data_IF_144544572071
#
_entry.id   IF_144544572071
#
_cell.length_a   1.000
_cell.length_b   1.000
_cell.length_c   1.000
_cell.angle_alpha   90.00
_cell.angle_beta   90.00
_cell.angle_gamma   90.00
#
_symmetry.space_group_name_H-M   'P 1'
#
loop_
_entity.id
_entity.type
_entity.pdbx_description
1 polymer ?
#
# COMPACT_ATOMS: atom_id res chain seq x y z
N UNK A 1 39.12 -78.86 19.96
CA UNK A 1 37.95 -78.31 20.87
C UNK A 1 38.26 -76.92 20.46
N UNK A 2 37.01 -76.18 20.14
CA UNK A 2 36.62 -74.55 20.08
C UNK A 2 37.82 -73.71 21.07
N UNK A 3 37.76 -72.57 20.63
CA UNK A 3 37.91 -71.57 21.18
C UNK A 3 37.60 -70.46 20.80
N UNK A 4 36.43 -70.38 20.10
CA UNK A 4 35.73 -69.40 18.87
C UNK A 4 35.09 -67.87 19.74
N UNK A 5 36.07 -67.56 21.11
CA UNK A 5 35.07 -66.79 21.93
C UNK A 5 35.92 -65.41 21.80
N UNK A 6 37.12 -65.27 21.17
CA UNK A 6 37.59 -63.83 21.48
C UNK A 6 36.96 -62.84 20.34
N UNK A 7 36.52 -62.73 19.36
CA UNK A 7 36.17 -62.53 18.16
C UNK A 7 34.64 -61.65 18.28
N UNK A 8 34.01 -62.37 19.30
CA UNK A 8 32.37 -61.51 19.66
C UNK A 8 32.53 -60.57 20.80
N UNK A 9 33.19 -60.22 21.32
CA UNK A 9 33.32 -59.22 22.40
C UNK A 9 33.80 -57.81 21.87
N UNK A 10 34.36 -58.40 20.47
CA UNK A 10 34.72 -56.31 20.04
C UNK A 10 33.69 -55.69 18.83
N UNK A 11 32.46 -56.59 18.53
CA UNK A 11 31.49 -55.74 17.20
C UNK A 11 30.56 -55.00 17.59
N UNK A 12 30.26 -55.39 19.23
CA UNK A 12 29.42 -54.75 19.91
C UNK A 12 29.94 -53.57 20.68
N UNK A 13 30.67 -53.24 20.49
CA UNK A 13 31.43 -51.51 20.99
C UNK A 13 31.68 -50.39 20.06
N UNK A 14 31.20 -51.15 18.50
CA UNK A 14 31.20 -49.93 17.17
C UNK A 14 29.92 -49.63 16.53
N UNK A 15 28.75 -50.44 17.26
CA UNK A 15 27.59 -50.42 16.75
C UNK A 15 26.51 -49.52 17.98
N UNK A 16 27.49 -48.81 19.39
CA UNK A 16 26.87 -48.21 20.34
C UNK A 16 27.21 -46.27 19.88
N UNK A 17 28.08 -45.95 18.68
CA UNK A 17 29.08 -44.86 18.63
C UNK A 17 28.17 -44.09 17.13
N UNK A 18 27.54 -44.77 16.64
CA UNK A 18 26.66 -44.21 15.35
C UNK A 18 25.78 -43.30 15.53
N UNK A 19 25.05 -43.12 16.55
CA UNK A 19 23.90 -42.39 16.73
C UNK A 19 24.46 -41.22 17.60
N UNK A 20 24.98 -40.60 17.03
CA UNK A 20 24.81 -39.34 17.62
C UNK A 20 24.63 -38.25 16.47
N UNK A 21 23.35 -38.28 16.08
CA UNK A 21 22.85 -36.89 15.54
C UNK A 21 21.42 -36.62 16.02
N UNK A 22 21.42 -35.98 17.32
CA UNK A 22 20.08 -36.01 17.95
C UNK A 22 19.18 -35.01 16.71
N UNK A 23 18.03 -35.58 16.41
CA UNK A 23 17.15 -35.02 15.53
C UNK A 23 16.15 -34.20 16.72
N UNK A 24 16.07 -33.08 16.61
CA UNK A 24 14.73 -32.05 16.99
C UNK A 24 13.79 -32.38 16.54
N UNK A 25 13.15 -32.88 15.11
CA UNK A 25 12.63 -33.36 14.88
C UNK A 25 11.70 -34.11 15.84
N UNK A 26 9.93 -33.94 16.09
CA UNK A 26 9.41 -35.06 17.33
C UNK A 26 8.76 -35.92 16.27
N UNK A 27 8.79 -35.69 15.27
CA UNK A 27 8.11 -37.11 14.64
C UNK A 27 9.22 -38.09 14.12
N UNK A 28 10.73 -37.84 14.37
CA UNK A 28 11.82 -38.58 14.22
C UNK A 28 12.44 -38.97 15.22
N UNK A 29 12.61 -38.22 16.64
CA UNK A 29 13.03 -38.35 17.94
C UNK A 29 13.09 -39.56 18.24
N UNK A 30 13.85 -40.15 19.08
CA UNK A 30 14.02 -41.66 19.75
C UNK A 30 13.48 -41.26 21.07
N UNK A 31 12.63 -41.89 21.70
CA UNK A 31 12.49 -42.48 23.15
C UNK A 31 13.20 -40.81 24.44
N UNK A 32 14.66 -41.12 24.35
CA UNK A 32 15.50 -41.27 25.03
C UNK A 32 16.06 -39.14 24.48
N UNK A 33 15.58 -38.74 23.61
CA UNK A 33 15.96 -37.57 22.65
C UNK A 33 14.86 -36.67 22.82
N UNK A 34 13.57 -37.06 23.24
CA UNK A 34 12.22 -36.95 23.52
C UNK A 34 12.72 -36.31 24.90
N UNK A 35 12.51 -37.32 25.94
CA UNK A 35 12.75 -36.71 27.31
C UNK A 35 14.23 -35.62 27.49
N UNK A 36 15.45 -35.98 26.84
CA UNK A 36 16.48 -34.46 26.61
C UNK A 36 15.74 -33.69 26.50
N UNK A 37 15.37 -33.27 25.23
CA UNK A 37 14.71 -32.02 24.65
C UNK A 37 13.59 -31.57 25.76
N UNK A 38 12.18 -32.32 26.43
CA UNK A 38 11.80 -31.63 27.72
C UNK A 38 12.51 -31.53 28.95
N UNK A 39 13.49 -32.25 28.83
CA UNK A 39 14.18 -31.69 30.38
C UNK A 39 15.52 -29.90 29.74
N UNK A 40 15.92 -29.89 28.66
CA UNK A 40 16.59 -28.90 28.05
C UNK A 40 15.77 -27.52 27.67
N UNK A 41 14.26 -27.66 27.91
CA UNK A 41 13.36 -26.74 27.22
C UNK A 41 13.65 -25.93 26.13
N UNK A 42 14.12 -26.49 25.09
CA UNK A 42 14.18 -26.61 23.93
C UNK A 42 12.82 -26.79 22.74
N UNK A 43 12.11 -27.30 23.65
CA UNK A 43 10.45 -27.65 23.07
C UNK A 43 9.60 -25.85 23.64
N UNK A 44 9.94 -25.52 24.47
CA UNK A 44 9.57 -24.08 24.79
C UNK A 44 10.14 -23.22 23.82
N UNK A 45 11.77 -23.21 24.01
CA UNK A 45 12.47 -22.35 23.06
C UNK A 45 11.99 -22.32 21.59
N UNK A 46 11.40 -23.26 20.93
CA UNK A 46 10.88 -23.35 19.54
C UNK A 46 9.20 -22.63 19.78
N UNK A 47 8.40 -22.55 20.81
CA UNK A 47 7.23 -22.32 21.40
C UNK A 47 7.31 -20.69 21.41
N UNK A 48 8.18 -20.25 21.98
CA UNK A 48 8.52 -18.86 22.62
C UNK A 48 8.95 -18.39 20.70
N UNK A 49 9.74 -18.90 20.17
CA UNK A 49 10.17 -18.24 19.01
C UNK A 49 8.82 -18.12 17.82
N UNK A 50 7.83 -19.57 18.37
CA UNK A 50 7.12 -19.28 16.89
C UNK A 50 6.13 -18.37 17.49
N UNK A 51 5.90 -18.19 18.71
CA UNK A 51 4.83 -17.00 19.35
C UNK A 51 5.11 -15.91 19.17
N UNK A 52 6.61 -15.31 19.36
CA UNK A 52 7.09 -14.47 18.87
C UNK A 52 7.09 -14.12 17.61
N UNK A 53 7.52 -14.89 16.24
CA UNK A 53 6.97 -14.75 14.89
C UNK A 53 5.80 -14.84 14.68
N UNK A 54 4.45 -15.05 15.39
CA UNK A 54 3.15 -15.15 15.17
C UNK A 54 2.83 -13.30 15.18
N UNK A 55 3.48 -13.17 16.54
CA UNK A 55 3.09 -11.65 16.99
C UNK A 55 3.74 -10.79 16.08
N UNK A 56 5.14 -11.01 15.75
CA UNK A 56 5.31 -9.96 14.46
C UNK A 56 4.54 -9.89 13.49
N UNK A 57 4.19 -11.15 12.77
CA UNK A 57 3.03 -11.09 11.57
C UNK A 57 1.84 -10.26 12.03
N UNK A 58 1.40 -10.62 13.23
CA UNK A 58 0.08 -9.96 13.77
C UNK A 58 0.46 -8.21 13.44
N UNK A 59 1.11 -8.32 13.67
CA UNK A 59 2.00 -6.46 14.40
C UNK A 59 1.75 -5.70 12.64
N UNK A 60 2.37 -6.65 11.70
CA UNK A 60 2.65 -6.74 10.35
C UNK A 60 1.31 -6.70 9.55
N UNK A 61 0.32 -7.15 9.59
CA UNK A 61 -0.85 -7.37 9.51
C UNK A 61 -1.56 -6.30 9.56
N UNK A 62 -1.27 -5.73 11.10
CA UNK A 62 -2.71 -4.59 11.55
C UNK A 62 -2.03 -3.18 10.81
N UNK A 63 -0.29 -3.16 11.12
CA UNK A 63 0.33 -1.80 10.13
C UNK A 63 -0.21 -1.63 8.97
N UNK A 64 -0.17 -2.95 8.28
CA UNK A 64 -0.78 -3.14 6.71
C UNK A 64 -2.41 -2.62 6.23
N UNK A 65 -3.21 -3.40 7.19
CA UNK A 65 -4.33 -2.79 7.67
C UNK A 65 -4.92 -1.54 7.46
N UNK A 66 -4.02 -0.73 8.55
CA UNK A 66 -3.94 0.63 8.63
C UNK A 66 -3.29 1.35 7.46
N UNK A 67 -2.58 1.19 6.78
CA UNK A 67 -1.69 1.64 5.63
C UNK A 67 -2.98 1.93 4.57
N UNK A 68 -3.63 0.21 4.08
CA UNK A 68 -5.13 0.71 3.56
C UNK A 68 -6.09 1.14 3.44
N UNK A 69 -6.62 1.41 5.01
CA UNK A 69 -7.53 1.72 5.57
C UNK A 69 -7.24 3.45 5.41
N UNK A 70 -5.91 3.90 5.35
CA UNK A 70 -5.85 5.43 5.08
C UNK A 70 -5.16 5.78 3.53
N UNK A 71 -5.31 4.68 2.62
CA UNK A 71 -5.15 5.08 0.96
C UNK A 71 -6.39 5.26 0.62
N UNK A 72 -7.27 4.26 0.72
CA UNK A 72 -8.90 4.15 1.08
C UNK A 72 -9.78 5.71 1.25
N UNK A 73 -8.96 6.15 2.53
CA UNK A 73 -9.69 7.39 2.59
C UNK A 73 -8.93 8.16 2.17
N UNK A 74 -7.75 8.94 1.50
CA UNK A 74 -7.31 9.42 0.81
C UNK A 74 -7.77 9.42 -0.85
N UNK A 75 -8.48 7.92 -1.59
CA UNK A 75 -8.69 7.84 -2.60
C UNK A 75 -10.69 8.94 -2.40
N UNK A 76 -11.11 8.10 -1.48
CA UNK A 76 -12.15 8.73 -1.15
C UNK A 76 -12.08 10.46 -0.98
N UNK A 77 -11.18 11.35 -0.54
CA UNK A 77 -10.83 12.35 -0.72
C UNK A 77 -10.71 12.88 -2.00
N UNK A 78 -9.63 12.36 -2.50
CA UNK A 78 -9.10 12.53 -3.80
C UNK A 78 -10.36 12.63 -5.14
N UNK A 79 -11.38 12.08 -4.98
CA UNK A 79 -12.49 11.56 -5.44
C UNK A 79 -13.55 12.66 -5.45
N UNK A 80 -14.10 12.86 -4.30
CA UNK A 80 -14.29 13.90 -3.87
C UNK A 80 -14.12 15.51 -4.22
N UNK A 81 -12.36 15.49 -4.05
CA UNK A 81 -11.75 16.67 -4.30
C UNK A 81 -11.87 17.11 -6.14
N UNK A 82 -11.68 16.04 -6.60
CA UNK A 82 -12.13 15.83 -8.61
C UNK A 82 -13.24 16.05 -9.52
N UNK A 83 -14.46 15.63 -8.13
CA UNK A 83 -16.23 15.86 -8.57
C UNK A 83 -15.94 17.68 -7.91
N UNK A 84 -16.04 17.97 -7.12
CA UNK A 84 -15.56 19.69 -7.12
C UNK A 84 -15.31 20.52 -7.63
N UNK A 85 -13.70 20.07 -8.45
CA UNK A 85 -13.28 21.05 -9.11
C UNK A 85 -14.19 20.48 -10.71
N UNK A 86 -14.79 19.41 -10.55
CA UNK A 86 -15.42 19.49 -12.24
C UNK A 86 -16.74 20.18 -11.99
N UNK A 87 -17.26 20.66 -10.96
CA UNK A 87 -18.55 21.45 -10.60
C UNK A 87 -18.33 22.43 -10.57
N UNK A 88 -16.74 23.10 -10.38
CA UNK A 88 -16.58 24.43 -10.64
C UNK A 88 -16.46 25.26 -11.99
N UNK A 89 -15.91 23.98 -12.73
CA UNK A 89 -15.43 24.32 -13.91
C UNK A 89 -16.76 24.38 -14.63
N UNK A 90 -17.97 23.84 -14.82
CA UNK A 90 -19.00 23.33 -15.27
C UNK A 90 -19.64 24.71 -15.10
N UNK A 91 -19.85 25.71 -13.59
CA UNK A 91 -19.86 26.83 -13.11
C UNK A 91 -19.13 27.96 -14.18
N UNK A 92 -17.82 28.09 -14.24
CA UNK A 92 -17.13 28.74 -14.70
C UNK A 92 -17.72 28.95 -16.59
N UNK A 93 -17.83 27.72 -17.00
CA UNK A 93 -17.86 27.63 -18.23
C UNK A 93 -19.59 28.12 -18.68
N UNK A 94 -20.67 28.22 -17.27
CA UNK A 94 -21.63 28.83 -17.86
C UNK A 94 -21.63 30.28 -17.20
N UNK A 95 -20.59 30.91 -16.44
CA UNK A 95 -20.28 32.45 -16.49
C UNK A 95 -19.76 32.38 -18.01
N UNK A 96 -19.43 32.40 -18.31
CA UNK A 96 -18.18 32.32 -19.58
C UNK A 96 -19.28 32.71 -20.60
N UNK A 97 -19.99 31.60 -20.39
CA UNK A 97 -21.42 31.61 -21.87
C UNK A 97 -22.15 32.92 -21.86
N UNK A 98 -22.55 33.04 -20.13
CA UNK A 98 -23.28 34.31 -19.59
C UNK A 98 -22.55 35.62 -19.93
N UNK A 99 -21.17 35.23 -19.89
CA UNK A 99 -20.16 36.72 -20.32
C UNK A 99 -20.33 36.86 -21.87
N UNK A 100 -20.03 35.94 -22.42
CA UNK A 100 -19.99 35.96 -24.32
C UNK A 100 -21.56 37.07 -24.71
N UNK A 101 -22.57 36.64 -24.08
CA UNK A 101 -24.23 36.82 -24.40
C UNK A 101 -24.30 38.76 -23.87
N UNK A 102 -23.39 38.93 -22.71
CA UNK A 102 -23.22 40.60 -22.13
C UNK A 102 -22.65 41.16 -23.15
N UNK A 103 -20.94 40.84 -23.46
CA UNK A 103 -20.49 41.45 -24.11
C UNK A 103 -20.84 41.57 -25.97
N UNK A 104 -21.77 41.16 -26.22
CA UNK A 104 -22.61 41.27 -27.22
C UNK A 104 -21.54 41.30 -28.85
N UNK A 105 -21.30 42.42 -29.82
CA UNK A 105 -20.51 41.73 -30.78
C UNK A 105 -19.19 43.00 -30.81
N UNK A 106 -18.62 43.24 -29.78
CA UNK A 106 -17.55 43.89 -29.56
C UNK A 106 -16.46 42.64 -29.83
N UNK A 107 -15.73 42.36 -31.23
CA UNK A 107 -14.54 41.66 -31.38
C UNK A 107 -13.55 41.21 -30.63
N UNK A 108 -12.84 42.19 -29.80
CA UNK A 108 -12.02 42.70 -28.95
C UNK A 108 -11.67 42.01 -27.96
N UNK A 109 -13.27 41.74 -27.13
CA UNK A 109 -13.61 41.29 -25.69
C UNK A 109 -14.05 39.99 -25.97
N UNK A 110 -14.55 39.53 -27.23
CA UNK A 110 -14.90 38.30 -27.54
C UNK A 110 -13.82 37.72 -28.06
N UNK A 111 -12.42 37.85 -28.87
CA UNK A 111 -11.21 37.72 -29.24
C UNK A 111 -10.79 37.27 -27.91
N UNK A 112 -10.98 38.02 -26.79
CA UNK A 112 -10.43 37.67 -25.23
C UNK A 112 -11.02 36.80 -24.37
N UNK A 113 -12.43 36.42 -24.48
CA UNK A 113 -13.12 35.72 -24.43
C UNK A 113 -13.15 33.96 -25.04
N UNK A 114 -12.64 33.92 -26.01
CA UNK A 114 -12.12 32.82 -26.72
C UNK A 114 -10.90 32.31 -25.99
N UNK A 115 -9.66 32.79 -25.85
CA UNK A 115 -8.98 32.73 -25.04
C UNK A 115 -8.89 32.40 -23.76
N UNK A 116 -9.97 32.80 -23.50
CA UNK A 116 -10.11 32.22 -21.83
C UNK A 116 -11.12 30.60 -21.29
N UNK A 117 -11.86 30.51 -22.92
CA UNK A 117 -12.35 29.48 -23.22
C UNK A 117 -11.38 28.30 -23.47
N UNK A 118 -10.30 28.55 -24.02
CA UNK A 118 -9.62 28.26 -24.58
C UNK A 118 -8.50 27.41 -23.18
N UNK A 119 -8.52 28.39 -21.97
CA UNK A 119 -7.71 28.12 -20.68
C UNK A 119 -8.92 27.29 -19.73
N UNK A 120 -10.30 27.37 -20.18
CA UNK A 120 -11.16 26.26 -19.64
C UNK A 120 -11.11 24.98 -19.78
N UNK A 121 -10.72 25.00 -21.08
CA UNK A 121 -10.30 23.65 -21.57
C UNK A 121 -9.10 23.11 -20.88
N UNK A 122 -8.23 23.59 -21.19
CA UNK A 122 -6.53 23.28 -20.76
C UNK A 122 -6.94 22.63 -19.17
N UNK A 123 -7.64 23.64 -18.68
CA UNK A 123 -7.78 23.23 -17.24
C UNK A 123 -8.39 21.94 -16.76
N UNK A 124 -9.33 21.76 -17.40
CA UNK A 124 -10.29 20.84 -17.72
C UNK A 124 -9.35 19.00 -18.52
N UNK A 125 -8.54 19.24 -19.10
CA UNK A 125 -7.52 18.16 -19.28
C UNK A 125 -6.70 18.11 -17.99
N UNK A 126 -6.15 19.13 -17.55
CA UNK A 126 -5.44 18.80 -16.16
C UNK A 126 -5.85 18.40 -15.51
N UNK A 127 -7.45 18.60 -15.40
CA UNK A 127 -7.95 18.14 -14.03
C UNK A 127 -8.01 16.61 -14.58
N UNK A 128 -8.28 16.24 -15.68
CA UNK A 128 -8.72 14.92 -16.40
C UNK A 128 -7.17 13.92 -15.97
N UNK A 129 -6.29 14.64 -16.24
CA UNK A 129 -4.85 14.13 -16.05
C UNK A 129 -4.24 13.67 -14.57
N UNK A 130 -4.90 14.35 -13.37
CA UNK A 130 -4.52 14.18 -11.90
C UNK A 130 -3.68 15.62 -11.97
N UNK A 131 -3.93 16.60 -12.44
CA UNK A 131 -3.28 17.69 -11.95
C UNK A 131 -3.67 18.35 -10.08
N UNK A 132 -2.58 19.11 -9.32
CA UNK A 132 -2.84 19.01 -7.90
C UNK A 132 -4.15 19.76 -8.32
N UNK A 133 -4.67 19.59 -6.91
CA UNK A 133 -6.48 19.99 -7.20
C UNK A 133 -6.44 21.86 -6.19
N UNK A 134 -4.84 22.00 -5.67
CA UNK A 134 -4.65 23.65 -5.13
C UNK A 134 -4.30 23.91 -6.22
N UNK A 135 -3.36 23.85 -7.28
CA UNK A 135 -3.57 24.59 -7.94
C UNK A 135 -4.46 24.67 -9.04
N UNK A 136 -5.23 23.81 -9.66
CA UNK A 136 -6.34 23.58 -11.06
C UNK A 136 -7.28 24.68 -9.98
N UNK A 137 -7.95 24.69 -8.84
CA UNK A 137 -8.63 25.94 -7.85
C UNK A 137 -8.39 27.38 -7.99
N UNK A 138 -6.47 27.47 -7.77
CA UNK A 138 -6.36 28.70 -8.16
C UNK A 138 -6.74 29.13 -9.46
N UNK A 139 -5.98 28.22 -10.34
CA UNK A 139 -6.43 28.82 -11.97
C UNK A 139 -8.01 28.67 -12.38
N UNK A 140 -8.79 27.95 -11.76
CA UNK A 140 -10.11 28.18 -11.93
C UNK A 140 -10.62 29.69 -11.32
N UNK A 141 -10.08 30.16 -9.79
CA UNK A 141 -10.65 30.96 -9.48
C UNK A 141 -10.03 32.76 -10.04
N UNK A 142 -8.97 32.41 -10.61
CA UNK A 142 -8.21 33.53 -11.74
C UNK A 142 -9.01 33.72 -13.42
N UNK A 143 -9.19 32.38 -13.64
CA UNK A 143 -10.21 32.46 -14.97
C UNK A 143 -11.39 33.17 -14.69
N UNK A 144 -11.70 32.66 -13.83
CA UNK A 144 -13.28 33.00 -13.00
C UNK A 144 -13.54 34.91 -13.42
N UNK A 145 -11.91 35.31 -12.51
CA UNK A 145 -11.56 36.51 -12.34
C UNK A 145 -11.85 37.63 -13.78
N UNK A 146 -10.98 36.65 -14.44
CA UNK A 146 -11.24 37.10 -15.58
C UNK A 146 -12.35 37.63 -16.59
N UNK A 147 -13.20 36.56 -16.37
CA UNK A 147 -14.65 36.51 -17.27
C UNK A 147 -15.29 37.11 -17.02
N UNK A 148 -15.04 37.36 -15.54
CA UNK A 148 -16.06 38.67 -14.89
C UNK A 148 -15.71 40.10 -15.31
N UNK A 149 -14.55 40.04 -14.88
CA UNK A 149 -13.94 41.48 -15.67
C UNK A 149 -14.04 41.95 -16.92
N UNK A 150 -14.33 40.95 -18.01
CA UNK A 150 -14.96 41.03 -19.36
C UNK A 150 -16.09 41.82 -19.58
N UNK A 151 -17.29 40.57 -18.65
CA UNK A 151 -18.53 40.87 -18.40
C UNK A 151 -19.09 41.94 -17.76
N UNK A 152 -18.34 43.11 -17.15
CA UNK A 152 -18.46 44.34 -16.69
C UNK A 152 -18.23 45.24 -17.62
#
# INVERSE_FOLDING_TARGET
MSNTHILAGLVIAAAALSGCTGTTNPAEAGLFDNIHNLNTGEYDRQIAAKEAEAAAITRSNTSMQAGINSMEAQTQANASAIASIRAELASLRSEASAARAKVGSDPVRLGKLDRLDGQIAAIQADASGGGDPSALRAEIARTRAAVRALAN
#
